data_IF_107547559176
#
_entry.id   IF_107547559176
#
_cell.length_a   1.000
_cell.length_b   1.000
_cell.length_c   1.000
_cell.angle_alpha   90.00
_cell.angle_beta   90.00
_cell.angle_gamma   90.00
#
_symmetry.space_group_name_H-M   'P 1'
#
loop_
_entity.id
_entity.type
_entity.pdbx_description
1 polymer ?
#
# COMPACT_ATOMS: atom_id res chain seq x y z
N UNK A 1 -14.99 -13.22 0.08
CA UNK A 1 -15.10 -13.43 1.71
C UNK A 1 -14.61 -12.52 2.37
N UNK A 2 -13.32 -11.57 2.57
CA UNK A 2 -12.94 -10.65 3.20
C UNK A 2 -13.58 -9.13 3.64
N UNK A 3 -14.67 -8.88 2.02
CA UNK A 3 -15.21 -7.62 2.15
C UNK A 3 -16.68 -7.87 3.03
N UNK A 4 -17.33 -8.78 2.49
CA UNK A 4 -18.66 -9.32 2.88
C UNK A 4 -18.31 -9.82 4.39
N UNK A 5 -17.78 -10.06 5.25
CA UNK A 5 -17.70 -10.84 6.46
C UNK A 5 -16.60 -9.95 7.49
N UNK A 6 -15.66 -9.16 6.76
CA UNK A 6 -14.57 -8.05 7.55
C UNK A 6 -14.75 -6.82 7.09
N UNK A 7 -15.49 -6.39 7.06
CA UNK A 7 -15.63 -4.90 6.65
C UNK A 7 -14.78 -3.78 7.52
N UNK A 8 -14.02 -2.90 7.05
CA UNK A 8 -13.17 -2.25 7.86
C UNK A 8 -12.03 -2.43 8.48
N UNK A 9 -11.89 -3.75 8.24
CA UNK A 9 -10.33 -4.49 8.47
C UNK A 9 -9.32 -4.05 7.68
N UNK A 10 -9.19 -3.40 6.71
CA UNK A 10 -8.02 -2.99 5.42
C UNK A 10 -7.61 -1.61 6.23
N UNK A 11 -6.66 -1.54 6.43
CA UNK A 11 -6.45 0.01 6.76
C UNK A 11 -5.22 0.76 5.82
N UNK A 12 -4.15 -0.05 5.12
CA UNK A 12 -3.45 0.38 3.68
C UNK A 12 -3.03 -1.05 3.46
N UNK A 13 -3.68 -0.99 2.04
CA UNK A 13 -2.73 -1.81 1.02
C UNK A 13 -2.09 -0.57 0.06
N UNK A 14 -0.94 -1.60 -0.39
CA UNK A 14 0.42 -1.95 -1.59
C UNK A 14 0.36 -3.00 -2.34
N UNK A 15 0.88 -2.41 -3.52
CA UNK A 15 1.27 -3.51 -4.85
C UNK A 15 2.70 -2.56 -5.27
N UNK A 16 3.62 -3.53 -4.95
CA UNK A 16 5.00 -3.02 -5.18
C UNK A 16 5.54 -3.94 -6.23
N UNK A 17 6.59 -3.24 -7.17
CA UNK A 17 7.30 -3.38 -8.50
C UNK A 17 6.10 -3.59 -9.72
N UNK A 18 4.82 -2.62 -9.51
CA UNK A 18 3.61 -2.67 -10.43
C UNK A 18 4.18 -2.22 -12.07
N UNK A 19 4.25 -2.82 -12.93
CA UNK A 19 4.57 -2.55 -14.09
C UNK A 19 3.34 -1.38 -14.63
N UNK A 20 4.51 -0.15 -15.09
CA UNK A 20 3.52 0.62 -15.86
C UNK A 20 2.03 0.53 -16.67
N UNK A 21 1.48 -0.38 -16.80
CA UNK A 21 0.60 -1.33 -17.30
C UNK A 21 -0.21 -1.27 -16.43
N UNK A 22 0.08 -1.57 -15.26
CA UNK A 22 -1.02 -1.93 -13.85
C UNK A 22 -1.49 -0.56 -13.35
N UNK A 23 -0.57 0.59 -13.32
CA UNK A 23 -1.48 1.99 -13.63
C UNK A 23 -2.70 2.06 -14.40
N UNK A 24 -2.31 1.95 -15.64
CA UNK A 24 -3.23 2.32 -16.24
C UNK A 24 -4.97 1.25 -16.29
N UNK A 25 -4.89 -0.24 -16.14
CA UNK A 25 -5.48 -0.81 -15.90
C UNK A 25 -6.04 -0.32 -14.50
N UNK A 26 -5.42 -0.10 -13.14
CA UNK A 26 -6.59 0.68 -12.33
C UNK A 26 -6.89 1.73 -12.70
N UNK A 27 -6.35 2.65 -13.58
CA UNK A 27 -7.22 4.02 -13.44
C UNK A 27 -8.45 3.74 -14.00
N UNK A 28 -8.66 2.40 -15.32
CA UNK A 28 -9.85 1.80 -15.62
C UNK A 28 -11.01 0.97 -14.55
N UNK A 29 -10.77 0.61 -13.72
CA UNK A 29 -11.18 -0.30 -12.25
C UNK A 29 -11.28 1.06 -10.97
N UNK A 30 -10.91 2.18 -10.99
CA UNK A 30 -11.11 3.01 -9.84
C UNK A 30 -12.42 3.12 -9.82
N UNK A 31 -12.94 3.37 -11.30
CA UNK A 31 -14.86 3.54 -10.81
C UNK A 31 -15.62 2.89 -10.26
N UNK A 32 -15.30 1.31 -10.37
CA UNK A 32 -15.96 0.69 -9.80
C UNK A 32 -15.75 0.12 -8.41
N UNK A 33 -14.84 0.69 -7.65
CA UNK A 33 -14.70 0.55 -6.28
C UNK A 33 -15.02 2.07 -5.25
N UNK A 34 -15.64 2.17 -4.37
CA UNK A 34 -15.73 3.19 -3.24
C UNK A 34 -14.68 3.74 -3.31
N UNK A 35 -14.49 5.36 -2.77
CA UNK A 35 -13.55 6.28 -2.84
C UNK A 35 -12.73 5.61 -1.71
N UNK A 36 -13.50 5.14 -0.62
CA UNK A 36 -12.45 4.96 0.79
C UNK A 36 -11.90 3.86 0.14
N UNK A 37 -11.93 2.73 -0.10
CA UNK A 37 -10.99 1.43 -0.52
C UNK A 37 -10.31 2.22 -1.36
N UNK A 38 -10.69 2.99 -2.77
CA UNK A 38 -9.26 3.56 -3.34
C UNK A 38 -8.44 4.54 -2.71
N UNK A 39 -9.04 5.20 -1.34
CA UNK A 39 -7.81 5.55 -0.92
C UNK A 39 -6.66 4.82 -0.08
N UNK A 40 -7.26 3.65 0.40
CA UNK A 40 -5.98 2.77 0.92
C UNK A 40 -5.04 2.29 0.51
N UNK A 41 -5.56 2.18 -1.44
CA UNK A 41 -4.74 1.15 -2.33
C UNK A 41 -3.83 2.61 -2.82
N UNK A 42 -2.56 2.11 -2.49
CA UNK A 42 -1.08 2.30 -3.29
C UNK A 42 -0.21 1.85 -4.07
N UNK A 43 -0.09 2.15 -5.41
CA UNK A 43 0.79 1.38 -6.45
C UNK A 43 1.74 2.32 -6.49
N UNK A 44 2.86 1.30 -6.36
CA UNK A 44 4.84 1.74 -6.08
C UNK A 44 4.93 1.50 -7.28
N UNK A 45 5.74 2.28 -7.69
CA UNK A 45 6.66 1.43 -9.02
C UNK A 45 8.21 0.90 -8.33
N UNK A 46 9.22 0.77 -8.81
CA UNK A 46 10.56 0.39 -8.64
C UNK A 46 10.96 0.60 -7.68
N UNK A 47 10.79 2.01 -6.78
CA UNK A 47 11.18 3.15 -5.55
C UNK A 47 10.42 2.83 -4.79
N UNK A 48 9.36 1.65 -4.66
CA UNK A 48 8.68 1.66 -3.80
C UNK A 48 9.10 1.02 -2.29
N UNK A 49 10.13 1.24 -1.78
CA UNK A 49 11.09 0.97 -0.88
C UNK A 49 10.93 2.17 0.47
N UNK A 50 11.07 4.04 -0.31
CA UNK A 50 11.11 4.92 0.17
C UNK A 50 9.77 5.03 1.24
N UNK A 51 8.17 4.50 0.10
CA UNK A 51 7.06 4.49 0.88
C UNK A 51 6.78 2.98 1.93
N UNK A 52 7.72 2.29 1.86
CA UNK A 52 6.82 1.30 2.85
C UNK A 52 7.96 1.95 4.08
N UNK A 53 8.96 2.55 3.90
CA UNK A 53 10.09 2.69 5.16
C UNK A 53 9.22 3.98 6.25
N UNK A 54 8.60 4.94 4.94
CA UNK A 54 7.80 5.74 6.00
C UNK A 54 6.51 5.11 6.89
N UNK A 55 6.12 4.50 6.09
CA UNK A 55 4.98 3.89 7.44
C UNK A 55 5.44 2.24 7.86
N UNK A 56 6.44 1.55 7.37
CA UNK A 56 7.10 0.57 8.49
C UNK A 56 8.31 0.93 8.52
N UNK A 57 8.57 0.73 9.95
CA UNK A 57 10.07 0.78 10.37
C UNK A 57 10.94 -0.29 9.88
N UNK A 58 11.84 -0.52 9.42
CA UNK A 58 13.35 -0.62 8.70
C UNK A 58 13.32 -2.33 9.25
N UNK A 59 13.20 -2.23 10.74
CA UNK A 59 13.52 -3.78 11.45
C UNK A 59 12.43 -4.86 11.17
N UNK A 60 10.98 -3.76 10.91
CA UNK A 60 10.08 -4.87 11.20
C UNK A 60 9.42 -5.15 9.44
N UNK A 61 10.32 -4.59 8.34
CA UNK A 61 10.60 -4.97 7.01
C UNK A 61 11.45 -6.05 6.64
N UNK A 62 10.89 -7.03 5.15
CA UNK A 62 12.34 -8.33 5.30
C UNK A 62 13.06 -7.41 4.48
N UNK A 63 14.18 -7.95 4.88
CA UNK A 63 14.95 -7.88 3.58
C UNK A 63 15.21 -8.18 2.29
N UNK A 64 14.07 -8.63 2.06
CA UNK A 64 14.15 -9.06 0.52
C UNK A 64 13.16 -7.51 -0.13
N UNK A 65 12.65 -7.18 0.70
CA UNK A 65 11.45 -5.83 0.29
C UNK A 65 12.49 -4.30 0.86
N UNK A 66 14.18 -4.53 0.87
CA UNK A 66 15.10 -3.24 1.47
C UNK A 66 14.87 -3.03 2.73
N UNK A 67 14.06 -4.01 3.70
CA UNK A 67 14.48 -3.54 5.34
C UNK A 67 15.24 -4.40 5.61
N UNK A 68 15.71 -4.37 7.15
CA UNK A 68 16.38 -5.35 7.83
C UNK A 68 16.20 -6.47 8.65
N UNK A 69 14.65 -7.14 8.05
CA UNK A 69 14.15 -7.62 9.60
C UNK A 69 14.99 -8.96 8.78
N UNK A 70 15.18 -10.22 9.41
CA UNK A 70 16.20 -11.59 9.69
C UNK A 70 15.27 -12.43 10.45
N UNK A 71 14.33 -13.29 10.10
CA UNK A 71 13.63 -14.30 10.82
C UNK A 71 14.21 -15.38 10.75
N UNK A 72 14.45 -16.18 11.82
CA UNK A 72 15.14 -17.73 11.78
C UNK A 72 14.14 -18.44 11.01
N UNK A 73 14.30 -19.08 9.75
CA UNK A 73 13.65 -20.21 8.87
C UNK A 73 13.22 -19.09 7.75
N UNK A 74 13.64 -17.81 7.94
CA UNK A 74 13.32 -16.69 6.75
C UNK A 74 12.05 -16.38 7.28
N UNK A 75 11.66 -15.11 6.52
CA UNK A 75 10.49 -13.71 6.98
C UNK A 75 9.62 -14.97 6.67
N UNK A 76 9.42 -15.40 5.32
CA UNK A 76 8.42 -15.96 4.37
C UNK A 76 7.18 -17.33 5.41
N UNK A 77 8.09 -17.49 6.02
CA UNK A 77 7.42 -18.87 7.35
C UNK A 77 7.48 -18.48 8.61
N UNK A 78 7.73 -17.02 9.12
CA UNK A 78 7.95 -16.60 10.46
C UNK A 78 6.33 -16.24 10.48
N UNK A 79 6.07 -16.34 12.04
CA UNK A 79 4.39 -15.90 12.18
C UNK A 79 5.11 -15.08 13.77
N UNK A 80 6.62 -13.99 13.40
CA UNK A 80 7.06 -12.81 14.36
C UNK A 80 6.40 -11.66 14.42
N UNK A 81 6.03 -11.21 15.69
CA UNK A 81 4.60 -10.20 16.24
C UNK A 81 4.45 -9.89 17.43
N UNK A 82 4.03 -8.67 17.38
CA UNK A 82 3.70 -8.52 18.85
C UNK A 82 2.79 -9.53 20.21
N UNK A 83 2.00 -10.35 18.70
CA UNK A 83 0.79 -11.27 19.57
C UNK A 83 1.49 -12.55 20.39
N UNK A 84 3.11 -12.65 19.84
CA UNK A 84 4.12 -13.63 20.73
C UNK A 84 4.81 -12.85 22.28
N UNK A 85 4.66 -11.78 21.98
CA UNK A 85 4.81 -11.08 23.25
C UNK A 85 3.80 -11.41 24.69
N UNK A 86 4.65 -11.18 26.28
CA UNK A 86 3.76 -11.87 27.33
C UNK A 86 2.58 -10.99 27.70
N UNK A 87 3.20 -9.25 26.86
CA UNK A 87 2.53 -7.92 28.06
C UNK A 87 0.91 -8.01 26.77
N UNK A 88 1.09 -8.50 25.72
CA UNK A 88 0.36 -8.05 24.66
C UNK A 88 -0.55 -8.85 24.30
N UNK A 89 -0.56 -10.62 24.88
CA UNK A 89 -0.96 -11.68 25.16
C UNK A 89 -1.41 -11.23 26.46
N UNK A 90 -1.22 -10.55 27.53
CA UNK A 90 -1.64 -10.86 28.92
C UNK A 90 -2.84 -9.20 28.31
N UNK A 91 -2.82 -8.15 27.97
CA UNK A 91 -3.63 -7.07 27.20
C UNK A 91 -4.89 -7.96 26.50
N UNK A 92 -4.34 -8.62 25.76
CA UNK A 92 -5.62 -9.41 25.15
C UNK A 92 -6.81 -9.83 25.30
N UNK A 93 -6.21 -11.44 26.90
CA UNK A 93 -6.81 -11.78 27.61
C UNK A 93 -7.57 -10.86 28.75
N UNK A 94 -7.11 -9.73 28.90
CA UNK A 94 -7.96 -8.59 29.83
C UNK A 94 -8.80 -8.03 29.24
N UNK A 95 -8.22 -7.66 27.45
CA UNK A 95 -9.28 -7.15 26.66
C UNK A 95 -10.74 -7.89 26.62
N UNK A 96 -11.00 -9.38 26.18
CA UNK A 96 -11.07 -10.58 25.77
C UNK A 96 -12.45 -10.58 27.24
N UNK A 97 -11.75 -9.87 28.69
CA UNK A 97 -12.33 -10.70 29.98
C UNK A 97 -13.64 -9.25 30.29
N UNK A 98 -13.59 -8.66 29.74
CA UNK A 98 -14.46 -7.66 29.56
C UNK A 98 -13.71 -6.53 30.43
N UNK A 99 -12.65 -6.00 30.67
CA UNK A 99 -12.05 -5.11 31.64
C UNK A 99 -11.88 -3.97 30.82
N UNK A 100 -12.05 -2.81 31.15
CA UNK A 100 -11.83 -1.42 30.42
C UNK A 100 -10.95 -0.73 30.44
N UNK A 101 -9.91 -0.82 29.21
CA UNK A 101 -8.48 -0.29 28.90
C UNK A 101 -8.77 1.13 29.00
N UNK A 102 -8.02 1.56 29.76
CA UNK A 102 -7.67 2.62 30.36
C UNK A 102 -6.92 3.36 28.43
N UNK A 103 -7.76 4.19 27.98
CA UNK A 103 -6.90 4.51 26.90
C UNK A 103 -5.96 5.94 27.31
N UNK A 104 -4.72 5.49 27.75
CA UNK A 104 -4.32 6.66 27.85
C UNK A 104 -4.00 7.61 26.49
N UNK A 105 -4.46 8.79 25.97
CA UNK A 105 -4.49 9.51 25.43
C UNK A 105 -2.95 9.77 24.49
N UNK A 106 -2.33 9.47 23.34
CA UNK A 106 -1.98 10.09 22.38
C UNK A 106 -2.21 11.65 22.34
N UNK A 107 -1.11 12.29 22.38
CA UNK A 107 -1.67 13.98 22.24
C UNK A 107 -2.13 14.45 20.67
N UNK A 108 -2.94 14.89 20.50
CA UNK A 108 -3.75 15.54 19.83
C UNK A 108 -2.59 16.61 19.33
N UNK A 109 -2.50 16.72 17.94
CA UNK A 109 -1.39 17.94 17.39
C UNK A 109 -2.42 18.37 15.94
N UNK A 110 -3.14 19.04 16.31
CA UNK A 110 -3.55 20.30 15.39
C UNK A 110 -3.85 20.04 13.74
N UNK A 111 -5.13 21.13 13.34
CA UNK A 111 -5.94 21.34 12.44
C UNK A 111 -5.48 21.64 10.63
N UNK A 112 -5.58 20.92 9.85
CA UNK A 112 -6.21 21.82 8.67
C UNK A 112 -5.76 22.94 8.39
N UNK A 113 -5.87 23.38 7.57
CA UNK A 113 -6.72 23.61 6.02
C UNK A 113 -6.55 23.15 4.76
N UNK A 114 -7.06 22.44 3.90
CA UNK A 114 -8.00 23.01 2.57
C UNK A 114 -8.04 24.01 1.75
N UNK A 115 -7.38 23.89 0.42
CA UNK A 115 -8.30 24.57 -0.48
C UNK A 115 -7.04 25.91 -0.96
N UNK A 116 -6.57 25.74 -2.01
CA UNK A 116 -6.50 26.86 -3.35
C UNK A 116 -6.76 25.94 -4.34
N UNK A 117 -7.35 26.48 -5.52
CA UNK A 117 -7.51 26.15 -7.22
C UNK A 117 -6.57 26.96 -7.55
N UNK A 118 -5.92 26.55 -8.48
CA UNK A 118 -5.78 27.07 -9.77
C UNK A 118 -4.91 25.98 -11.15
N UNK A 119 -4.94 25.66 -11.66
CA UNK A 119 -5.05 26.03 -13.50
C UNK A 119 -3.66 25.99 -14.10
N UNK A 120 -3.48 25.02 -15.38
CA UNK A 120 -2.23 24.87 -16.09
C UNK A 120 -2.84 23.41 -16.74
N UNK A 121 -3.52 23.37 -18.06
CA UNK A 121 -3.00 23.00 -19.47
C UNK A 121 -1.99 23.75 -19.52
N UNK A 122 -1.17 23.68 -20.37
CA UNK A 122 -1.27 23.50 -21.71
C UNK A 122 -0.78 22.23 -22.33
N UNK A 123 -1.16 21.93 -23.61
CA UNK A 123 -1.21 20.79 -24.75
C UNK A 123 -0.08 21.28 -25.51
N UNK A 124 0.54 20.24 -26.08
CA UNK A 124 1.46 20.21 -27.26
C UNK A 124 1.45 19.15 -27.97
N UNK A 125 0.26 18.58 -28.69
CA UNK A 125 0.73 18.50 -30.25
C UNK A 125 1.56 17.68 -30.72
N UNK A 126 1.04 16.78 -31.26
CA UNK A 126 1.73 15.39 -32.19
C UNK A 126 3.04 15.99 -33.21
N UNK A 127 4.03 15.01 -33.87
CA UNK A 127 3.08 14.57 -34.97
C UNK A 127 3.60 12.97 -35.22
N UNK A 128 2.80 12.49 -35.68
CA UNK A 128 2.45 11.19 -36.77
C UNK A 128 4.14 10.88 -37.74
N UNK A 129 4.56 9.76 -37.86
CA UNK A 129 4.73 9.18 -39.19
C UNK A 129 4.91 7.49 -39.30
N UNK A 130 3.91 6.91 -40.07
CA UNK A 130 4.02 5.97 -40.88
C UNK A 130 3.93 5.34 -41.41
N UNK A 131 3.58 4.77 -41.98
CA UNK A 131 3.41 3.14 -41.86
C UNK A 131 4.88 2.30 -43.06
N UNK A 132 4.98 1.11 -42.80
CA UNK A 132 5.40 0.14 -43.58
C UNK A 132 6.34 -0.08 -44.39
N UNK A 133 6.56 -1.39 -45.08
CA UNK A 133 6.55 -3.06 -44.78
C UNK A 133 7.36 -3.70 -44.70
N UNK A 134 6.62 -4.77 -44.26
CA UNK A 134 7.29 -6.38 -44.68
C UNK A 134 8.53 -6.70 -46.12
N UNK A 135 9.24 -7.62 -45.80
CA UNK A 135 9.62 -8.12 -47.21
C UNK A 135 10.15 -9.87 -46.85
N UNK A 136 9.36 -10.28 -47.81
CA UNK A 136 9.80 -11.91 -47.59
C UNK A 136 11.20 -12.38 -48.47
N UNK A 137 11.90 -12.96 -48.38
CA UNK A 137 12.93 -13.40 -48.95
C UNK A 137 12.93 -15.15 -49.28
N UNK A 138 12.61 -15.45 -50.36
CA UNK A 138 13.04 -16.81 -50.56
C UNK A 138 14.53 -17.33 -50.92
N UNK A 139 15.21 -18.50 -50.41
CA UNK A 139 16.02 -19.06 -51.08
C UNK A 139 16.15 -20.65 -50.36
#
# INVERSE_FOLDING_TARGET
>A
LSQNYYPETMGKFYIINAPYLFSTVWSLVKPWLDEVTVKKISILDSSYHKTLLEQIPAESLPKTLKGTCDCPGGCSMSDAGPWKDAEAVTKAKKLKAGEPAKVEAAPEGEKKPEETAATGAPATEAPATEAAPAETTTA
#
